data_IF_088057926447
#
_entry.id   IF_088057926447
#
_cell.length_a   1.000
_cell.length_b   1.000
_cell.length_c   1.000
_cell.angle_alpha   90.00
_cell.angle_beta   90.00
_cell.angle_gamma   90.00
#
_symmetry.space_group_name_H-M   'P 1'
#
loop_
_entity.id
_entity.type
_entity.pdbx_description
1 polymer ?
#
# COMPACT_ATOMS: atom_id res chain seq x y z
N UNK A 1 5.82 14.96 -1.19
CA UNK A 1 5.23 15.74 -0.97
C UNK A 1 4.56 16.68 -2.29
N UNK A 2 5.16 16.72 -3.14
CA UNK A 2 4.65 16.86 -4.73
C UNK A 2 4.03 15.87 -5.37
N UNK A 3 4.75 15.25 -5.66
CA UNK A 3 4.44 13.71 -6.18
C UNK A 3 3.32 12.70 -5.54
N UNK A 4 3.50 12.73 -4.15
CA UNK A 4 2.40 12.23 -3.24
C UNK A 4 0.94 13.12 -3.78
N UNK A 5 1.07 14.53 -3.66
CA UNK A 5 -0.25 15.46 -3.57
C UNK A 5 -0.80 14.89 -5.46
N UNK A 6 0.16 14.90 -6.31
CA UNK A 6 0.20 14.50 -7.19
C UNK A 6 -0.62 13.24 -7.94
N UNK A 7 -0.33 12.04 -7.31
CA UNK A 7 -0.89 10.35 -7.30
C UNK A 7 -1.83 10.32 -6.91
N UNK A 8 -2.08 11.05 -5.75
CA UNK A 8 -3.27 10.70 -4.52
C UNK A 8 -4.70 10.70 -5.34
N UNK A 9 -4.80 11.83 -6.07
CA UNK A 9 -6.24 11.66 -6.40
C UNK A 9 -6.77 10.58 -7.14
N UNK A 10 -5.93 9.69 -8.29
CA UNK A 10 -5.49 8.87 -8.76
C UNK A 10 -5.85 7.61 -7.99
N UNK A 11 -4.98 7.46 -7.04
CA UNK A 11 -4.69 6.35 -6.21
C UNK A 11 -6.39 6.02 -5.47
N UNK A 12 -6.20 7.06 -4.83
CA UNK A 12 -7.64 7.67 -3.77
C UNK A 12 -8.98 7.21 -4.45
N UNK A 13 -9.29 6.91 -6.24
CA UNK A 13 -10.00 6.96 -6.69
C UNK A 13 -10.02 5.48 -7.01
N UNK A 14 -9.11 4.91 -7.43
CA UNK A 14 -9.03 3.24 -7.18
C UNK A 14 -9.34 2.67 -6.25
N UNK A 15 -8.82 3.13 -4.73
CA UNK A 15 -8.78 2.76 -3.19
C UNK A 15 -10.30 2.75 -3.28
N UNK A 16 -10.86 3.89 -3.09
CA UNK A 16 -12.87 3.66 -3.12
C UNK A 16 -13.61 3.47 -3.75
N UNK A 17 -13.08 2.86 -5.03
CA UNK A 17 -13.64 2.12 -5.80
C UNK A 17 -13.83 0.17 -5.66
N UNK A 18 -13.03 0.17 -4.84
CA UNK A 18 -12.45 -1.55 -4.69
C UNK A 18 -13.92 -2.10 -4.24
N UNK A 19 -13.99 -2.59 -4.82
CA UNK A 19 -15.39 -3.70 -4.44
C UNK A 19 -14.98 -5.53 -4.21
N UNK A 20 -15.72 -6.86 -3.58
CA UNK A 20 -14.93 -7.64 -3.19
C UNK A 20 -14.61 -8.54 -4.59
N UNK A 21 -15.36 -8.16 -5.66
CA UNK A 21 -14.97 -8.74 -6.26
C UNK A 21 -13.53 -8.58 -7.15
N UNK A 22 -13.16 -7.33 -7.08
CA UNK A 22 -11.62 -7.53 -7.46
C UNK A 22 -10.35 -8.30 -6.72
N UNK A 23 -10.78 -8.87 -5.91
CA UNK A 23 -10.18 -9.70 -4.73
C UNK A 23 -9.20 -10.69 -5.89
N UNK A 24 -10.38 -11.36 -6.55
CA UNK A 24 -9.87 -12.55 -7.35
C UNK A 24 -9.38 -11.82 -8.88
N UNK A 25 -10.36 -10.85 -9.34
CA UNK A 25 -10.15 -10.16 -10.61
C UNK A 25 -8.57 -10.67 -11.23
N UNK A 26 -8.09 -11.27 -12.57
CA UNK A 26 -6.99 -11.18 -13.09
C UNK A 26 -6.34 -9.87 -13.28
N UNK A 27 -5.30 -9.38 -12.97
CA UNK A 27 -4.48 -8.50 -13.74
C UNK A 27 -3.27 -9.56 -14.54
N UNK A 28 -3.13 -8.48 -15.45
CA UNK A 28 -2.30 -9.42 -16.51
C UNK A 28 -1.29 -7.94 -16.62
N UNK A 29 0.06 -8.62 -16.56
CA UNK A 29 1.49 -7.68 -16.49
C UNK A 29 2.12 -8.27 -17.38
N UNK A 30 2.33 -7.84 -18.43
CA UNK A 30 3.74 -7.76 -19.35
C UNK A 30 4.74 -7.34 -19.35
N UNK A 31 5.61 -8.90 -19.43
CA UNK A 31 7.11 -8.55 -18.92
C UNK A 31 7.85 -8.19 -19.95
N UNK A 32 9.33 -7.37 -19.69
CA UNK A 32 10.05 -7.35 -20.71
C UNK A 32 10.41 -8.67 -21.80
N UNK A 33 10.40 -9.56 -21.71
CA UNK A 33 10.38 -10.79 -22.12
C UNK A 33 9.54 -10.78 -23.10
N UNK A 34 8.38 -10.30 -22.78
CA UNK A 34 6.99 -10.50 -23.72
C UNK A 34 6.51 -11.51 -23.17
N UNK A 35 6.84 -12.38 -21.88
CA UNK A 35 5.63 -12.86 -20.70
C UNK A 35 4.40 -12.32 -20.60
N UNK A 36 3.38 -12.62 -20.43
CA UNK A 36 2.27 -12.13 -19.53
C UNK A 36 2.78 -12.74 -18.20
N UNK A 37 2.62 -11.88 -16.84
CA UNK A 37 2.79 -12.38 -15.79
C UNK A 37 0.88 -12.54 -15.24
N UNK A 38 0.34 -13.36 -14.43
CA UNK A 38 -0.81 -13.18 -14.30
C UNK A 38 -1.39 -13.45 -12.54
N UNK A 39 -1.79 -12.09 -11.88
CA UNK A 39 -2.26 -12.42 -10.68
C UNK A 39 -3.47 -11.68 -10.20
N UNK A 40 -3.41 -12.35 -9.32
CA UNK A 40 -5.12 -11.63 -8.86
C UNK A 40 -4.53 -10.54 -7.99
N UNK A 41 -5.59 -8.93 -8.77
CA UNK A 41 -5.44 -7.80 -8.15
C UNK A 41 -5.90 -7.63 -6.52
N UNK A 42 -6.03 -8.59 -6.04
CA UNK A 42 -5.96 -8.61 -4.34
C UNK A 42 -4.43 -9.20 -3.90
N UNK A 43 -3.95 -9.86 -4.36
CA UNK A 43 -2.03 -9.85 -4.22
C UNK A 43 -1.54 -8.25 -4.52
N UNK A 44 -1.96 -8.04 -5.78
CA UNK A 44 -1.50 -6.75 -5.92
C UNK A 44 -1.71 -5.59 -5.09
N UNK A 45 -3.06 -5.69 -4.10
CA UNK A 45 -3.15 -4.28 -3.48
C UNK A 45 -2.80 -5.01 -1.85
N UNK A 46 -2.17 -6.07 -1.50
CA UNK A 46 -1.96 -6.74 -0.44
C UNK A 46 -0.13 -6.73 -0.12
N UNK A 47 0.31 -6.65 -1.77
CA UNK A 47 2.01 -6.28 -1.84
C UNK A 47 1.98 -4.85 -1.48
N UNK A 48 0.74 -4.02 -2.33
CA UNK A 48 1.62 -2.36 -2.27
C UNK A 48 1.24 -1.67 -0.68
N UNK A 49 0.45 -2.60 -0.26
CA UNK A 49 0.53 -2.07 1.22
C UNK A 49 1.57 -3.03 2.20
N UNK A 50 2.37 -3.92 2.01
CA UNK A 50 3.48 -4.71 2.29
C UNK A 50 4.69 -3.59 2.09
N UNK A 51 4.14 -3.00 0.85
CA UNK A 51 5.66 -2.42 0.15
C UNK A 51 5.89 -0.95 1.22
N UNK A 52 4.46 -0.29 1.25
CA UNK A 52 4.81 0.72 1.93
C UNK A 52 4.65 0.78 3.59
N UNK A 53 4.44 -0.51 3.81
CA UNK A 53 5.07 -0.54 5.27
C UNK A 53 6.55 -0.68 5.89
N UNK A 54 7.20 -1.67 4.85
CA UNK A 54 8.71 -2.22 4.24
C UNK A 54 9.18 -0.85 4.43
N UNK A 55 8.95 -0.11 3.58
CA UNK A 55 9.56 1.18 3.23
C UNK A 55 9.40 2.50 4.52
N UNK A 56 8.49 2.51 5.08
CA UNK A 56 8.53 3.15 6.30
C UNK A 56 8.98 2.89 7.48
N UNK A 57 9.32 1.39 7.71
CA UNK A 57 10.10 0.66 8.44
C UNK A 57 11.93 1.27 8.51
N UNK A 58 11.86 0.84 6.92
CA UNK A 58 13.26 1.96 6.85
C UNK A 58 13.75 3.47 7.11
N UNK A 59 12.63 4.10 6.67
CA UNK A 59 12.58 5.74 7.04
C UNK A 59 12.72 6.03 8.36
N UNK A 60 11.92 4.55 9.07
CA UNK A 60 12.40 4.77 10.88
C UNK A 60 13.93 4.44 11.60
N UNK A 61 14.19 3.93 10.41
CA UNK A 61 16.23 3.56 10.90
C UNK A 61 16.77 4.96 10.61
N UNK A 62 16.31 5.56 9.33
CA UNK A 62 16.88 7.04 8.95
C UNK A 62 16.92 7.63 9.73
N UNK A 63 15.61 7.98 10.02
CA UNK A 63 15.19 8.80 11.86
C UNK A 63 15.99 8.87 12.64
N UNK A 64 16.10 7.71 13.41
CA UNK A 64 16.92 7.56 14.12
C UNK A 64 18.62 7.87 14.02
N UNK A 65 18.84 7.30 13.26
CA UNK A 65 20.93 7.62 12.84
C UNK A 65 20.81 8.91 12.36
N UNK A 66 19.44 10.06 12.07
CA UNK A 66 20.04 11.25 12.09
C UNK A 66 19.38 12.14 13.21
N UNK A 67 19.40 11.30 14.71
CA UNK A 67 18.99 11.56 15.84
C UNK A 67 17.45 12.13 16.02
N UNK A 68 16.73 12.40 14.82
CA UNK A 68 15.19 12.48 15.13
C UNK A 68 14.49 11.00 15.67
N UNK A 69 13.25 11.46 16.33
CA UNK A 69 12.07 10.36 16.66
C UNK A 69 11.31 10.04 15.86
N UNK A 70 11.27 8.43 15.35
CA UNK A 70 10.52 8.60 13.97
C UNK A 70 9.10 8.32 14.46
N UNK A 71 8.11 8.68 13.38
CA UNK A 71 7.16 8.18 13.34
C UNK A 71 6.31 6.86 13.70
N UNK A 72 5.43 6.63 14.76
CA UNK A 72 4.89 5.76 15.24
C UNK A 72 4.37 4.72 14.20
N UNK A 73 4.68 3.42 14.32
CA UNK A 73 4.35 2.26 13.37
C UNK A 73 3.12 1.67 13.91
N UNK A 74 2.91 2.18 15.25
CA UNK A 74 1.62 0.99 16.01
C UNK A 74 0.40 1.70 15.16
N UNK A 75 -0.37 0.18 14.54
CA UNK A 75 -1.68 0.35 14.18
C UNK A 75 -2.29 0.40 15.15
N UNK A 76 -2.27 -0.24 16.09
CA UNK A 76 -3.71 -0.73 17.24
C UNK A 76 -3.84 0.55 18.19
N UNK A 77 -5.13 0.97 18.06
CA UNK A 77 -5.81 2.50 18.81
C UNK A 77 -6.18 2.89 18.31
N UNK A 78 -5.89 3.04 16.55
CA UNK A 78 -6.20 4.45 16.22
C UNK A 78 -7.35 4.56 15.72
N UNK A 79 -8.77 4.02 16.40
CA UNK A 79 -9.74 3.93 16.00
C UNK A 79 -10.29 3.66 14.53
N UNK A 80 -9.81 2.90 13.74
CA UNK A 80 -9.84 2.66 12.53
C UNK A 80 -10.81 1.53 11.64
N UNK A 81 -11.38 0.61 13.07
CA UNK A 81 -12.08 -0.03 13.16
C UNK A 81 -12.95 -0.14 14.18
N UNK A 82 -14.32 -0.14 14.19
CA UNK A 82 -14.72 -0.39 15.10
C UNK A 82 -15.36 -1.62 15.82
N UNK A 83 -14.80 -2.17 16.96
CA UNK A 83 -15.47 -4.03 17.30
C UNK A 83 -16.90 -3.67 17.06
N UNK A 84 -17.33 -5.09 16.72
CA UNK A 84 -18.87 -5.59 16.78
C UNK A 84 -18.77 -6.25 18.65
N UNK A 85 -20.33 -5.55 18.82
CA UNK A 85 -20.92 -6.22 20.19
C UNK A 85 -21.68 -7.04 19.91
#
# INVERSE_FOLDING_TARGET
MELDAEFRPEVETFVYAWDDSMETRIFRDPQPDGSVAVDAWGEVMRHMIAHQIHHLGQLSVWAREIGKRPVSANFIGKSLIKPEE
#
